data_IF_503572292336
#
_entry.id   IF_503572292336
#
_cell.length_a   1.000
_cell.length_b   1.000
_cell.length_c   1.000
_cell.angle_alpha   90.00
_cell.angle_beta   90.00
_cell.angle_gamma   90.00
#
_symmetry.space_group_name_H-M   'P 1'
#
loop_
_entity.id
_entity.type
_entity.pdbx_description
1 polymer ?
#
# COMPACT_ATOMS: atom_id res chain seq x y z
N UNK A 1 -19.18 -21.46 19.86
CA UNK A 1 -18.92 -19.97 19.40
C UNK A 1 -17.14 -19.28 19.51
N UNK A 2 -16.41 -19.70 18.41
CA UNK A 2 -15.41 -18.88 18.70
C UNK A 2 -15.73 -17.42 18.73
N UNK A 3 -15.20 -16.80 20.08
CA UNK A 3 -15.41 -15.33 20.35
C UNK A 3 -14.18 -14.75 19.40
N UNK A 4 -14.60 -14.19 17.97
CA UNK A 4 -13.82 -13.24 17.43
C UNK A 4 -13.43 -12.47 18.13
N UNK A 5 -11.93 -11.57 18.55
CA UNK A 5 -11.96 -10.46 18.60
C UNK A 5 -12.02 -9.35 17.50
N UNK A 6 -12.71 -8.23 17.29
CA UNK A 6 -12.58 -7.50 16.48
C UNK A 6 -12.09 -6.55 15.98
N UNK A 7 -10.85 -6.52 17.27
CA UNK A 7 -9.68 -5.78 17.41
C UNK A 7 -8.25 -6.49 16.30
N UNK A 8 -8.86 -7.66 16.40
CA UNK A 8 -7.37 -8.24 15.71
C UNK A 8 -6.80 -7.29 14.49
N UNK A 9 -8.13 -7.02 13.90
CA UNK A 9 -7.62 -6.00 12.71
C UNK A 9 -7.22 -4.84 13.17
N UNK A 10 -7.46 -3.90 14.20
CA UNK A 10 -7.17 -3.05 14.41
C UNK A 10 -5.37 -2.97 14.74
N UNK A 11 -5.14 -4.44 15.27
CA UNK A 11 -3.58 -4.71 15.62
C UNK A 11 -2.40 -4.13 14.40
N UNK A 12 -3.27 -4.41 13.30
CA UNK A 12 -2.29 -4.25 11.64
C UNK A 12 -2.53 -2.80 11.35
N UNK A 13 -3.80 -1.74 11.81
CA UNK A 13 -3.54 -0.80 11.11
C UNK A 13 -2.30 0.08 11.58
N UNK A 14 -1.74 0.68 10.32
CA UNK A 14 -0.60 1.79 10.57
C UNK A 14 -1.77 3.08 11.42
N UNK A 15 -0.98 3.73 12.59
CA UNK A 15 -1.95 4.52 13.32
C UNK A 15 -1.89 6.20 12.77
N UNK A 16 -0.42 6.58 11.93
CA UNK A 16 -0.72 7.60 11.07
C UNK A 16 -1.84 7.50 9.75
N UNK A 17 -1.94 6.74 8.73
CA UNK A 17 -2.86 6.76 7.92
C UNK A 17 -3.91 6.03 7.74
N UNK A 18 -3.70 5.10 8.84
CA UNK A 18 -4.90 4.22 8.96
C UNK A 18 -5.30 2.70 8.18
N UNK A 19 -3.77 2.86 7.03
CA UNK A 19 -4.36 1.62 6.22
C UNK A 19 -3.80 0.36 7.24
N UNK A 20 -4.24 -0.72 6.89
CA UNK A 20 -4.14 -2.08 6.92
C UNK A 20 -2.25 -2.50 6.67
N UNK A 21 -1.52 -2.56 7.14
CA UNK A 21 -0.40 -2.89 6.95
C UNK A 21 0.27 -4.26 7.52
N UNK A 22 0.95 -4.88 6.71
CA UNK A 22 1.58 -6.06 6.66
C UNK A 22 3.49 -6.06 7.50
N UNK A 23 3.71 -6.99 7.75
CA UNK A 23 5.37 -6.82 7.77
C UNK A 23 5.98 -6.89 6.26
N UNK A 24 7.05 -5.84 6.22
CA UNK A 24 8.06 -5.53 7.24
C UNK A 24 7.39 -3.92 7.69
N UNK A 25 7.08 -4.04 9.72
CA UNK A 25 6.38 -2.16 9.89
C UNK A 25 7.25 -1.74 11.07
N UNK A 26 7.47 -1.07 11.23
CA UNK A 26 7.92 0.19 12.58
C UNK A 26 6.98 0.03 13.96
N UNK A 27 7.59 -0.07 15.25
CA UNK A 27 7.04 0.08 16.25
C UNK A 27 7.23 1.51 16.84
N UNK A 28 6.49 2.08 17.54
CA UNK A 28 6.73 3.58 18.43
C UNK A 28 7.30 2.59 19.74
N UNK A 29 7.66 3.90 20.58
CA UNK A 29 7.80 3.57 21.64
C UNK A 29 6.42 2.68 22.51
N UNK A 30 5.31 3.15 22.06
CA UNK A 30 3.93 3.20 22.89
C UNK A 30 3.52 2.08 21.89
N UNK A 31 4.27 1.00 21.06
CA UNK A 31 3.24 -0.25 20.56
C UNK A 31 2.49 0.35 19.17
N UNK A 32 2.26 1.56 18.77
CA UNK A 32 1.86 1.78 18.12
C UNK A 32 2.46 1.20 16.16
N UNK A 33 1.89 0.38 15.61
CA UNK A 33 2.57 0.48 13.90
C UNK A 33 2.30 1.63 13.38
N UNK A 34 3.05 1.09 12.14
CA UNK A 34 3.55 2.28 11.12
C UNK A 34 4.06 1.75 10.09
N UNK A 35 3.41 1.89 9.01
CA UNK A 35 3.76 1.11 7.31
C UNK A 35 4.71 2.05 6.99
N UNK A 36 5.85 1.05 6.52
CA UNK A 36 6.91 1.87 5.22
C UNK A 36 6.94 3.07 4.67
N UNK A 37 6.04 3.26 4.24
CA UNK A 37 5.70 4.61 3.49
C UNK A 37 5.49 5.48 4.69
N UNK A 38 4.64 5.56 5.60
CA UNK A 38 4.96 6.20 6.28
C UNK A 38 6.01 7.06 7.25
N UNK A 39 7.24 5.45 7.80
CA UNK A 39 7.91 5.85 8.08
C UNK A 39 9.38 6.09 8.13
N UNK A 40 9.28 6.34 6.29
CA UNK A 40 10.30 6.90 4.87
C UNK A 40 10.09 8.41 5.23
N UNK A 41 8.78 9.07 5.54
CA UNK A 41 8.47 10.73 5.21
C UNK A 41 8.82 10.99 6.95
N UNK A 42 8.44 10.06 7.96
CA UNK A 42 8.46 10.83 9.39
C UNK A 42 9.40 10.29 9.97
N UNK A 43 10.09 11.05 10.96
CA UNK A 43 11.09 11.05 11.96
C UNK A 43 10.85 10.37 13.63
N UNK A 44 9.38 10.30 13.27
CA UNK A 44 8.58 10.10 14.60
C UNK A 44 6.91 9.70 14.50
N UNK A 45 6.59 9.10 15.13
CA UNK A 45 5.18 8.27 14.71
C UNK A 45 3.98 9.77 15.51
N UNK A 46 2.89 9.63 14.57
CA UNK A 46 1.85 10.18 15.42
C UNK A 46 1.72 10.70 16.15
N UNK A 47 2.09 10.12 17.15
CA UNK A 47 1.55 9.67 19.08
C UNK A 47 2.83 11.18 19.30
N UNK A 48 3.52 11.36 18.54
CA UNK A 48 5.26 12.31 18.90
C UNK A 48 6.12 11.26 19.64
N UNK A 49 5.91 10.19 19.32
CA UNK A 49 7.27 9.35 20.10
C UNK A 49 7.78 8.80 18.90
N UNK A 50 9.67 8.33 19.34
CA UNK A 50 10.69 7.65 18.11
C UNK A 50 10.03 6.26 17.81
N UNK A 51 9.97 6.08 16.62
CA UNK A 51 9.97 4.89 16.03
C UNK A 51 11.46 3.85 17.18
N UNK A 52 11.08 2.54 16.99
CA UNK A 52 12.10 1.74 17.87
C UNK A 52 12.75 1.09 16.46
N UNK A 53 14.38 0.85 16.82
CA UNK A 53 14.72 0.69 15.68
C UNK A 53 15.23 -0.85 15.97
N UNK A 54 14.50 -1.96 16.71
CA UNK A 54 14.49 -2.84 16.70
C UNK A 54 13.04 -3.91 16.35
N UNK A 55 14.08 -5.22 16.11
CA UNK A 55 12.56 -5.91 15.64
C UNK A 55 11.80 -6.58 16.53
N UNK A 56 10.12 -6.30 16.35
CA UNK A 56 9.42 -6.89 17.28
C UNK A 56 8.91 -8.12 17.06
N UNK A 57 9.80 -9.22 17.41
CA UNK A 57 9.84 -10.79 17.11
C UNK A 57 8.70 -11.02 17.75
N UNK A 58 7.97 -11.19 18.72
CA UNK A 58 6.48 -11.44 19.48
C UNK A 58 5.74 -10.66 18.98
N UNK A 59 5.51 -9.61 18.22
CA UNK A 59 4.53 -8.93 17.59
C UNK A 59 4.39 -9.56 15.80
N UNK A 60 5.59 -9.89 15.38
CA UNK A 60 5.70 -10.71 14.25
C UNK A 60 5.53 -12.19 14.56
N UNK A 61 5.72 -13.00 15.17
CA UNK A 61 4.97 -14.27 15.31
C UNK A 61 3.73 -14.26 15.57
N UNK A 62 3.04 -12.89 16.87
CA UNK A 62 1.38 -13.25 16.78
C UNK A 62 0.94 -12.78 15.28
N UNK A 63 1.67 -12.20 14.71
CA UNK A 63 0.59 -11.77 13.35
C UNK A 63 0.58 -12.61 12.40
N UNK A 64 1.96 -13.31 12.10
CA UNK A 64 2.38 -14.42 11.60
C UNK A 64 1.33 -15.66 12.00
N UNK A 65 0.82 -15.79 13.24
CA UNK A 65 0.03 -17.22 13.84
C UNK A 65 -1.57 -16.64 13.37
N UNK A 66 -1.69 -15.49 13.44
CA UNK A 66 -3.40 -14.90 12.90
C UNK A 66 -3.56 -15.06 11.41
N UNK A 67 -4.82 -14.92 11.26
CA UNK A 67 -5.67 -14.70 10.25
C UNK A 67 -6.66 -13.36 9.86
N UNK A 68 -5.68 -12.64 9.06
CA UNK A 68 -6.86 -11.72 8.21
C UNK A 68 -7.90 -11.49 7.50
N UNK A 69 -8.34 -10.62 6.93
CA UNK A 69 -9.36 -10.36 6.12
C UNK A 69 -8.71 -9.03 4.84
N UNK A 70 -8.90 -9.11 3.96
CA UNK A 70 -8.72 -7.98 3.08
C UNK A 70 -9.13 -6.95 3.19
N UNK A 71 -8.21 -5.76 3.38
CA UNK A 71 -9.02 -4.25 3.39
C UNK A 71 -9.87 -3.52 2.40
N UNK A 72 -10.15 -4.36 1.38
CA UNK A 72 -11.27 -3.71 0.33
C UNK A 72 -12.31 -5.27 0.24
N UNK A 73 -12.28 -5.74 1.60
CA UNK A 73 -13.36 -6.22 1.53
C UNK A 73 -15.08 -6.11 1.82
N UNK A 74 -15.16 -5.22 1.40
CA UNK A 74 -16.42 -4.03 1.68
C UNK A 74 -17.15 -4.11 3.01
N UNK A 75 -16.30 -3.40 3.58
CA UNK A 75 -17.39 -3.20 5.15
C UNK A 75 -18.07 -1.68 4.48
N UNK A 76 -19.69 -2.27 4.26
CA UNK A 76 -20.96 -1.10 4.16
C UNK A 76 -20.60 -0.48 5.46
N UNK A 77 -20.30 0.39 5.05
CA UNK A 77 -20.49 1.95 5.93
C UNK A 77 -20.64 3.44 4.90
N UNK A 78 -22.45 3.78 5.03
CA UNK A 78 -22.91 4.75 4.05
C UNK A 78 -22.02 5.95 3.84
N UNK A 79 -22.14 6.71 3.01
CA UNK A 79 -21.85 8.07 2.42
C UNK A 79 -22.18 7.94 1.30
N UNK A 80 -23.27 8.87 1.05
CA UNK A 80 -23.98 8.60 -0.51
C UNK A 80 -23.03 9.25 -1.58
N UNK A 81 -23.44 8.92 -2.61
CA UNK A 81 -23.02 9.46 -3.94
C UNK A 81 -22.87 8.45 -5.55
N UNK A 82 -24.10 8.52 -5.61
CA UNK A 82 -24.24 8.13 -6.93
C UNK A 82 -24.18 6.49 -7.81
N UNK A 83 -24.49 5.29 -8.40
CA UNK A 83 -24.40 4.32 -9.39
C UNK A 83 -24.19 4.98 -10.86
N UNK A 84 -22.79 5.11 -10.76
CA UNK A 84 -22.46 5.27 -12.30
C UNK A 84 -22.20 3.43 -12.73
N UNK A 85 -23.29 3.58 -13.56
CA UNK A 85 -23.67 2.42 -14.53
C UNK A 85 -22.00 1.72 -15.15
N UNK A 86 -21.99 0.26 -15.27
CA UNK A 86 -21.55 -0.48 -16.78
C UNK A 86 -19.85 -0.67 -15.90
N UNK A 87 -19.97 -1.99 -15.00
CA UNK A 87 -18.36 -2.08 -15.71
C UNK A 87 -18.66 -3.56 -15.67
N UNK A 88 -17.90 -4.53 -16.49
CA UNK A 88 -18.28 -5.87 -16.76
C UNK A 88 -18.42 -6.37 -15.52
N UNK A 89 -18.92 -7.39 -15.21
CA UNK A 89 -18.95 -8.46 -13.65
C UNK A 89 -17.52 -9.07 -13.93
N UNK A 90 -17.38 -8.99 -12.56
CA UNK A 90 -16.12 -10.03 -12.16
C UNK A 90 -14.92 -8.96 -11.21
N UNK A 91 -14.40 -9.30 -10.36
CA UNK A 91 -14.33 -10.87 -9.78
C UNK A 91 -13.85 -11.07 -8.43
N UNK A 92 -13.91 -12.22 -7.69
CA UNK A 92 -13.81 -13.12 -6.44
C UNK A 92 -13.55 -12.25 -5.35
N UNK A 93 -14.28 -12.71 -4.59
CA UNK A 93 -15.00 -11.91 -3.28
C UNK A 93 -13.82 -12.09 -2.17
N UNK A 94 -13.76 -10.91 -2.21
CA UNK A 94 -12.53 -10.69 -0.76
C UNK A 94 -13.30 -10.55 0.14
N UNK A 95 -14.53 -10.48 0.17
CA UNK A 95 -15.50 -10.23 1.14
C UNK A 95 -15.64 -11.40 2.74
N UNK A 96 -15.28 -12.35 2.62
CA UNK A 96 -15.52 -13.33 3.41
C UNK A 96 -14.47 -14.03 3.40
N UNK A 97 -13.12 -14.03 3.04
CA UNK A 97 -11.82 -14.87 2.84
C UNK A 97 -10.85 -14.30 3.81
N UNK A 98 -10.10 -15.39 4.47
CA UNK A 98 -9.21 -14.99 5.81
C UNK A 98 -8.20 -15.68 5.42
N UNK A 99 -6.61 -14.84 5.42
CA UNK A 99 -5.79 -14.85 4.60
C UNK A 99 -4.65 -15.30 5.82
N UNK A 100 -3.34 -16.10 5.83
CA UNK A 100 -2.10 -15.44 6.54
C UNK A 100 -1.93 -14.62 6.05
N UNK A 101 -0.64 -13.71 6.79
CA UNK A 101 -0.31 -12.82 6.79
C UNK A 101 0.55 -13.24 5.39
N UNK A 102 1.18 -14.12 4.64
CA UNK A 102 1.68 -14.72 3.40
C UNK A 102 0.87 -14.50 2.11
N UNK A 103 -0.37 -15.08 2.40
CA UNK A 103 -1.44 -15.43 1.80
C UNK A 103 -1.98 -13.92 1.65
N UNK A 104 -2.49 -13.34 2.11
CA UNK A 104 -2.53 -11.94 2.25
C UNK A 104 -2.05 -11.09 1.13
N UNK A 105 -0.26 -11.33 1.68
CA UNK A 105 0.59 -10.50 0.92
C UNK A 105 0.35 -10.82 -0.72
N UNK A 106 0.89 -11.90 -0.83
CA UNK A 106 0.55 -12.64 -2.04
C UNK A 106 -0.76 -12.19 -2.90
N UNK A 107 -2.23 -12.36 -2.30
CA UNK A 107 -3.22 -11.99 -2.53
C UNK A 107 -3.52 -10.56 -2.91
N UNK A 108 -2.62 -9.37 -2.41
CA UNK A 108 -2.83 -7.75 -2.79
C UNK A 108 -1.67 -8.06 -3.94
N UNK A 109 -0.91 -9.02 -3.90
CA UNK A 109 0.32 -8.71 -4.99
C UNK A 109 -0.06 -9.23 -6.52
N UNK A 110 -0.85 -9.74 -6.43
CA UNK A 110 -1.27 -11.00 -7.73
C UNK A 110 -2.61 -11.44 -7.59
N UNK A 111 -3.18 -11.27 -6.59
CA UNK A 111 -5.32 -11.74 -6.72
C UNK A 111 -5.95 -10.77 -6.10
N UNK A 112 -5.69 -9.96 -5.76
CA UNK A 112 -6.67 -8.68 -5.87
C UNK A 112 -7.05 -7.39 -6.48
N UNK A 113 -8.39 -7.88 -7.16
CA UNK A 113 -8.90 -7.13 -8.27
C UNK A 113 -9.30 -5.80 -7.80
N UNK A 114 -9.62 -5.48 -6.20
CA UNK A 114 -9.42 -4.15 -6.02
C UNK A 114 -8.13 -3.40 -5.57
N UNK A 115 -7.56 -4.07 -5.77
CA UNK A 115 -5.90 -3.15 -5.54
C UNK A 115 -5.34 -2.60 -6.89
N UNK A 116 -6.03 -1.71 -7.68
CA UNK A 116 -6.05 -1.28 -8.82
C UNK A 116 -5.22 0.03 -8.92
N UNK A 117 -4.85 0.18 -9.72
CA UNK A 117 -3.71 1.25 -9.90
C UNK A 117 -4.28 2.26 -11.57
N UNK A 118 -5.11 3.37 -11.46
CA UNK A 118 -5.50 4.19 -12.35
C UNK A 118 -4.08 4.79 -13.08
N UNK A 119 -3.44 4.45 -14.43
CA UNK A 119 -2.29 4.98 -15.26
C UNK A 119 -2.69 6.74 -14.64
N UNK A 120 -1.53 7.15 -13.95
CA UNK A 120 -1.50 8.38 -14.09
C UNK A 120 -1.27 9.40 -15.45
N UNK A 121 -0.86 9.17 -16.33
CA UNK A 121 -1.05 9.67 -17.29
C UNK A 121 -2.36 10.20 -17.72
N UNK A 122 -2.59 11.38 -18.36
CA UNK A 122 -3.75 12.22 -18.66
C UNK A 122 -4.04 11.75 -20.26
N UNK A 123 -5.90 11.65 -20.43
CA UNK A 123 -6.04 10.90 -21.63
C UNK A 123 -5.93 9.16 -21.74
N UNK A 124 -5.17 8.52 -20.59
CA UNK A 124 -4.79 7.34 -21.07
C UNK A 124 -6.31 6.30 -20.24
N UNK A 125 -6.44 6.71 -18.91
CA UNK A 125 -7.71 6.08 -18.44
C UNK A 125 -7.47 4.74 -17.86
N UNK A 126 -6.46 4.02 -18.40
CA UNK A 126 -6.37 2.23 -17.87
C UNK A 126 -6.18 2.23 -16.52
N UNK A 127 -6.75 1.21 -16.33
CA UNK A 127 -6.62 1.12 -14.43
C UNK A 127 -6.26 -0.80 -14.59
N UNK A 128 -4.82 -0.74 -13.94
CA UNK A 128 -4.25 -2.07 -13.95
C UNK A 128 -3.89 -2.16 -12.42
N UNK A 129 -2.96 -3.60 -12.23
CA UNK A 129 -2.83 -3.88 -11.00
C UNK A 129 -1.25 -3.16 -10.94
N UNK A 130 -0.94 -3.33 -9.29
CA UNK A 130 0.61 -2.94 -9.44
C UNK A 130 1.40 -3.85 -10.38
N UNK A 131 1.15 -5.01 -10.19
CA UNK A 131 2.15 -6.28 -10.74
C UNK A 131 2.47 -5.86 -12.33
N UNK A 132 0.99 -5.31 -13.37
CA UNK A 132 0.68 -4.82 -14.50
C UNK A 132 1.28 -3.63 -14.64
N UNK A 133 0.65 -2.30 -14.53
CA UNK A 133 0.62 -1.22 -14.50
C UNK A 133 2.01 -0.60 -14.81
N UNK A 134 3.44 -0.98 -14.49
CA UNK A 134 4.68 -1.23 -14.75
C UNK A 134 4.80 -1.34 -16.21
N UNK A 135 4.12 -2.77 -16.50
CA UNK A 135 4.12 -2.98 -17.66
C UNK A 135 3.52 -2.16 -18.81
N UNK A 136 2.16 -1.36 -18.54
CA UNK A 136 1.39 -0.77 -19.68
C UNK A 136 2.19 0.53 -19.37
N UNK A 137 2.75 0.91 -18.13
CA UNK A 137 3.69 2.71 -18.28
C UNK A 137 4.80 2.53 -19.55
N UNK A 138 5.68 1.60 -19.54
CA UNK A 138 6.87 0.90 -20.16
C UNK A 138 5.91 0.73 -21.56
N UNK A 139 5.50 -0.02 -21.93
CA UNK A 139 4.80 -0.04 -23.22
C UNK A 139 3.98 0.92 -23.88
N UNK A 140 3.07 1.26 -23.22
CA UNK A 140 1.80 2.67 -23.53
C UNK A 140 2.80 3.78 -23.65
N UNK A 141 3.33 4.49 -22.78
CA UNK A 141 4.25 5.81 -22.69
C UNK A 141 5.71 5.97 -22.60
N UNK A 142 6.15 4.85 -22.73
CA UNK A 142 7.70 4.89 -22.79
C UNK A 142 8.27 4.70 -24.26
N UNK A 143 9.55 4.80 -24.45
CA UNK A 143 10.08 4.63 -23.50
C UNK A 143 10.69 6.39 -22.80
N UNK A 144 11.27 5.83 -21.17
CA UNK A 144 11.28 7.20 -20.75
C UNK A 144 12.55 7.40 -20.45
N UNK A 145 13.23 8.20 -20.73
CA UNK A 145 14.78 8.53 -20.38
C UNK A 145 14.63 7.92 -18.61
N UNK A 146 15.85 7.04 -18.04
CA UNK A 146 16.11 7.04 -17.25
C UNK A 146 17.04 8.27 -16.37
N UNK A 147 16.14 8.63 -15.38
CA UNK A 147 16.30 9.42 -14.39
C UNK A 147 17.58 8.97 -13.83
N UNK A 148 18.77 9.84 -14.47
CA UNK A 148 19.89 9.75 -13.35
C UNK A 148 20.08 10.36 -12.42
N UNK A 149 20.00 10.33 -10.90
CA UNK A 149 20.48 11.26 -9.84
C UNK A 149 21.43 11.98 -10.03
N UNK A 150 21.00 13.11 -9.98
CA UNK A 150 22.14 14.07 -10.00
C UNK A 150 23.30 14.17 -9.44
N UNK A 151 24.75 13.29 -9.00
CA UNK A 151 25.39 13.40 -7.86
C UNK A 151 26.01 14.52 -7.65
N UNK A 152 26.08 15.79 -8.35
CA UNK A 152 26.23 16.84 -7.63
C UNK A 152 25.24 17.96 -6.75
N UNK A 153 24.37 16.59 -6.93
CA UNK A 153 23.29 17.78 -5.57
C UNK A 153 22.78 16.82 -5.12
N UNK A 154 23.44 15.83 -4.00
CA UNK A 154 23.19 15.15 -3.49
C UNK A 154 23.06 15.68 -2.12
N UNK A 155 21.92 16.64 -1.63
CA UNK A 155 21.74 16.95 -0.18
C UNK A 155 21.17 15.35 0.48
N UNK A 156 21.79 15.19 1.60
CA UNK A 156 21.34 14.04 2.11
C UNK A 156 19.69 14.02 2.38
N UNK A 157 18.62 14.90 2.46
CA UNK A 157 17.30 14.75 2.41
C UNK A 157 16.72 15.28 1.14
N UNK A 158 17.18 15.33 -0.17
CA UNK A 158 16.42 15.12 -1.09
C UNK A 158 17.08 14.77 -2.54
N UNK A 159 16.27 13.72 -2.71
CA UNK A 159 17.13 12.87 -4.36
C UNK A 159 16.28 13.93 -5.56
N UNK A 160 17.30 14.65 -5.82
CA UNK A 160 17.13 15.32 -7.10
C UNK A 160 17.36 15.14 -8.01
N UNK A 161 15.78 14.88 -9.07
CA UNK A 161 16.41 14.33 -10.75
C UNK A 161 16.35 15.23 -11.74
N UNK A 162 17.82 15.02 -12.47
CA UNK A 162 18.03 15.78 -13.77
C UNK A 162 16.85 15.41 -15.01
N UNK A 163 15.21 15.87 -15.04
CA UNK A 163 14.75 16.04 -16.24
C UNK A 163 15.84 16.23 -17.59
N UNK A 164 16.20 15.66 -18.06
CA UNK A 164 16.79 16.54 -19.67
C UNK A 164 15.41 16.70 -20.28
N UNK A 165 15.04 17.64 -20.81
CA UNK A 165 13.83 18.11 -21.15
C UNK A 165 14.74 17.86 -23.29
N UNK A 166 14.27 16.56 -23.63
CA UNK A 166 13.94 16.62 -24.79
C UNK A 166 12.76 17.52 -25.49
N UNK A 167 13.55 18.55 -26.17
CA UNK A 167 12.44 19.70 -27.09
C UNK A 167 12.06 18.49 -27.84
N UNK A 168 10.63 18.36 -27.31
CA UNK A 168 9.25 18.14 -28.07
C UNK A 168 9.37 18.69 -29.64
N UNK A 169 9.86 18.55 -30.95
CA UNK A 169 9.76 19.07 -32.35
C UNK A 169 8.51 18.91 -32.80
#
# INVERSE_FOLDING_TARGET
MEHLCPQIEQLVRCFTCGSQTLPPYTLCVQAHLSCPTCTEYMSVCACGRRFLQMSNATFDWTMSAMKFRCKYRANGVGGGGSPVSSAPERPVDCADQWYTVQELRDHYLTGCSRNSFACPVRDCGLVARIDTVTDHYETAHGPFESLSPNCSLLDPKCVMFRLLCNKYK
#
